data_IF_644622116938
#
_entry.id   IF_644622116938
#
_cell.length_a   1.000
_cell.length_b   1.000
_cell.length_c   1.000
_cell.angle_alpha   90.00
_cell.angle_beta   90.00
_cell.angle_gamma   90.00
#
_symmetry.space_group_name_H-M   'P 1'
#
loop_
_entity.id
_entity.type
_entity.pdbx_description
1 polymer ?
#
# COMPACT_ATOMS: atom_id res chain seq x y z
N UNK A 1 83.26 -37.41 1.54
CA UNK A 1 82.60 -37.62 0.33
C UNK A 1 81.14 -37.56 1.16
N UNK A 2 80.15 -36.64 1.39
CA UNK A 2 78.78 -36.98 1.42
C UNK A 2 78.08 -36.00 0.83
N UNK A 3 77.00 -36.33 -0.04
CA UNK A 3 76.59 -35.60 -1.22
C UNK A 3 74.97 -35.27 -0.19
N UNK A 4 75.17 -34.04 -0.09
CA UNK A 4 73.61 -33.54 0.67
C UNK A 4 72.87 -33.17 -0.85
N UNK A 5 71.86 -34.27 -1.11
CA UNK A 5 70.48 -33.78 -2.06
C UNK A 5 69.48 -32.54 -1.22
N UNK A 6 69.51 -31.87 -1.91
CA UNK A 6 68.38 -31.26 -1.71
C UNK A 6 67.03 -31.10 -2.16
N UNK A 7 66.23 -31.76 -1.93
CA UNK A 7 64.47 -31.48 -2.25
C UNK A 7 63.97 -30.17 -1.76
N UNK A 8 63.79 -29.67 -3.03
CA UNK A 8 62.81 -28.68 -3.21
C UNK A 8 61.36 -29.05 -3.47
N UNK A 9 60.77 -28.92 -2.18
CA UNK A 9 58.98 -29.05 -2.14
C UNK A 9 58.45 -28.08 -2.94
N UNK A 10 57.97 -28.29 -3.70
CA UNK A 10 56.51 -27.22 -4.94
C UNK A 10 55.06 -27.16 -4.21
N UNK A 11 54.76 -26.19 -3.66
CA UNK A 11 53.85 -25.93 -3.09
C UNK A 11 52.90 -25.08 -3.89
N UNK A 12 52.24 -26.14 -4.65
CA UNK A 12 51.09 -25.59 -5.79
C UNK A 12 49.49 -25.28 -4.54
N UNK A 13 49.69 -23.63 -4.62
CA UNK A 13 48.47 -22.77 -4.10
C UNK A 13 47.38 -23.12 -5.22
N UNK A 14 46.00 -23.90 -4.81
CA UNK A 14 45.29 -23.97 -5.51
C UNK A 14 44.24 -22.43 -5.05
N UNK A 15 44.20 -21.84 -5.75
CA UNK A 15 43.59 -20.35 -5.51
C UNK A 15 42.10 -20.56 -5.81
N UNK A 16 41.07 -20.90 -5.08
CA UNK A 16 39.86 -20.94 -4.84
C UNK A 16 39.29 -19.69 -5.34
N UNK A 17 39.17 -18.97 -6.43
CA UNK A 17 38.26 -18.07 -7.04
C UNK A 17 36.92 -18.31 -6.80
N UNK A 18 36.35 -17.83 -5.46
CA UNK A 18 34.62 -17.83 -5.60
C UNK A 18 34.10 -16.87 -6.13
N UNK A 19 33.55 -17.42 -7.60
CA UNK A 19 32.93 -16.28 -8.07
C UNK A 19 31.60 -15.95 -7.44
N UNK A 20 31.72 -14.60 -6.67
CA UNK A 20 30.28 -14.42 -6.25
C UNK A 20 29.33 -14.30 -7.82
N UNK A 21 27.94 -15.23 -7.54
CA UNK A 21 27.25 -15.20 -8.39
C UNK A 21 26.73 -14.06 -8.47
N UNK A 22 26.04 -13.45 -9.61
CA UNK A 22 25.66 -12.14 -9.12
C UNK A 22 24.07 -12.50 -8.64
N UNK A 23 24.18 -11.38 -7.94
CA UNK A 23 22.42 -11.71 -7.22
C UNK A 23 21.51 -11.24 -8.24
N UNK A 24 20.51 -12.09 -8.39
CA UNK A 24 19.73 -13.06 -9.89
C UNK A 24 19.16 -11.57 -9.77
N UNK A 25 19.02 -10.43 -10.71
CA UNK A 25 18.57 -9.89 -11.10
C UNK A 25 17.98 -10.36 -11.71
N UNK A 26 16.46 -10.12 -11.72
CA UNK A 26 15.37 -10.95 -12.36
C UNK A 26 14.56 -12.21 -11.88
N UNK A 27 15.10 -12.57 -10.69
CA UNK A 27 14.58 -14.03 -9.71
C UNK A 27 12.73 -13.77 -9.70
N UNK A 28 12.60 -13.03 -9.06
CA UNK A 28 11.01 -12.56 -9.19
C UNK A 28 10.66 -12.98 -10.79
N UNK A 29 10.73 -12.10 -11.50
CA UNK A 29 10.46 -12.06 -13.15
C UNK A 29 10.12 -13.33 -13.59
N UNK A 30 11.48 -14.12 -13.02
CA UNK A 30 11.72 -15.51 -14.24
C UNK A 30 10.61 -16.28 -13.39
N UNK A 31 10.63 -16.38 -11.88
CA UNK A 31 9.64 -17.31 -11.19
C UNK A 31 8.37 -16.85 -11.51
N UNK A 32 7.61 -15.42 -11.80
CA UNK A 32 6.48 -15.03 -12.13
C UNK A 32 6.16 -15.54 -13.52
N UNK A 33 7.26 -15.84 -14.55
CA UNK A 33 6.81 -16.13 -15.95
C UNK A 33 6.88 -17.73 -15.95
N UNK A 34 7.46 -18.08 -15.43
CA UNK A 34 7.92 -20.02 -15.26
C UNK A 34 6.75 -20.52 -14.38
N UNK A 35 6.06 -19.87 -13.44
CA UNK A 35 4.89 -20.28 -13.10
C UNK A 35 3.71 -19.96 -13.66
N UNK A 36 3.43 -19.01 -14.69
CA UNK A 36 2.67 -18.60 -15.23
C UNK A 36 1.70 -17.94 -13.93
N UNK A 37 1.87 -17.64 -12.54
CA UNK A 37 1.14 -16.87 -11.84
C UNK A 37 1.71 -15.49 -11.10
N UNK A 38 1.19 -14.63 -10.43
CA UNK A 38 1.44 -13.66 -10.02
C UNK A 38 1.17 -13.56 -8.46
N UNK A 39 1.38 -14.11 -7.49
CA UNK A 39 0.99 -13.59 -6.28
C UNK A 39 0.88 -11.95 -5.98
N UNK A 40 -0.16 -11.94 -5.39
CA UNK A 40 -0.81 -10.66 -5.04
C UNK A 40 -1.26 -10.46 -3.50
N UNK A 41 -0.71 -9.48 -2.91
CA UNK A 41 -0.82 -9.00 -1.85
C UNK A 41 -1.89 -7.82 -1.36
N UNK A 42 -3.01 -8.06 -0.81
CA UNK A 42 -4.04 -7.26 -0.61
C UNK A 42 -4.41 -7.30 0.13
N UNK A 43 -5.42 -5.84 1.03
CA UNK A 43 -6.42 -5.69 2.00
C UNK A 43 -7.87 -6.73 1.60
N UNK A 44 -8.40 -7.74 2.48
CA UNK A 44 -9.99 -8.37 2.51
C UNK A 44 -10.98 -7.74 2.99
N UNK A 45 -10.69 -6.03 3.83
CA UNK A 45 -11.83 -5.65 4.25
C UNK A 45 -11.76 -3.94 4.35
N UNK A 46 -10.82 -3.51 2.91
CA UNK A 46 -11.07 -2.21 3.04
C UNK A 46 -11.87 -1.94 1.69
N UNK A 47 -13.19 -1.20 1.42
CA UNK A 47 -14.30 -1.17 0.81
C UNK A 47 -13.80 0.27 0.64
N UNK A 48 -13.73 0.66 -0.98
CA UNK A 48 -14.17 -0.12 -2.05
C UNK A 48 -12.75 -0.58 -2.75
N UNK A 49 -11.69 -0.28 -2.15
CA UNK A 49 -10.57 -0.94 -3.00
C UNK A 49 -10.21 -1.92 -2.99
N UNK A 50 -10.20 -2.41 -1.83
CA UNK A 50 -10.25 -4.13 -1.87
C UNK A 50 -11.17 -4.66 -0.95
N UNK A 51 -11.99 -6.25 -0.77
CA UNK A 51 -12.85 -6.45 0.31
C UNK A 51 -13.45 -7.59 -0.54
N UNK A 52 -14.48 -8.54 0.56
CA UNK A 52 -15.04 -9.90 -0.04
C UNK A 52 -16.23 -9.07 -0.46
N UNK A 53 -16.72 -9.78 -1.08
CA UNK A 53 -18.10 -9.42 -1.89
C UNK A 53 -18.80 -10.39 -1.14
N UNK A 54 -20.21 -10.37 -1.57
CA UNK A 54 -21.36 -11.36 -1.34
C UNK A 54 -21.09 -12.73 -1.04
N UNK A 55 -20.51 -12.80 -1.91
CA UNK A 55 -20.17 -14.26 -2.70
C UNK A 55 -18.85 -14.76 -1.93
N UNK A 56 -18.47 -14.22 -1.40
CA UNK A 56 -17.17 -14.22 -0.97
C UNK A 56 -15.94 -14.39 -1.79
N UNK A 57 -16.09 -13.33 -2.91
CA UNK A 57 -14.78 -13.59 -3.33
C UNK A 57 -14.15 -12.14 -3.42
N UNK A 58 -12.85 -12.13 -3.85
CA UNK A 58 -12.43 -10.99 -3.24
C UNK A 58 -12.64 -9.71 -4.93
N UNK A 59 -13.00 -8.74 -4.06
CA UNK A 59 -13.30 -7.63 -5.12
C UNK A 59 -12.88 -5.97 -4.63
N UNK A 60 -12.87 -5.32 -5.41
CA UNK A 60 -12.65 -4.00 -5.69
C UNK A 60 -11.64 -3.53 -6.57
N UNK A 61 -11.60 -2.00 -6.59
CA UNK A 61 -10.60 -1.46 -7.68
C UNK A 61 -9.22 -1.81 -7.29
N UNK A 62 -8.56 -2.16 -6.38
CA UNK A 62 -6.93 -2.91 -6.52
C UNK A 62 -6.96 -4.12 -7.21
N UNK A 63 -8.15 -4.90 -6.59
CA UNK A 63 -7.95 -5.94 -7.25
C UNK A 63 -8.25 -6.17 -8.66
N UNK A 64 -9.05 -5.59 -9.35
CA UNK A 64 -8.93 -4.68 -10.48
C UNK A 64 -7.60 -4.52 -11.07
N UNK A 65 -7.63 -3.99 -10.57
CA UNK A 65 -5.49 -3.53 -11.24
C UNK A 65 -4.63 -4.28 -11.19
N UNK A 66 -4.59 -5.00 -10.14
CA UNK A 66 -4.01 -6.12 -10.30
C UNK A 66 -4.12 -7.34 -11.11
N UNK A 67 -5.38 -7.58 -11.23
CA UNK A 67 -5.89 -8.08 -12.74
C UNK A 67 -5.71 -8.28 -13.83
N UNK A 68 -5.35 -7.04 -14.16
CA UNK A 68 -4.77 -6.41 -15.80
C UNK A 68 -3.66 -5.77 -15.44
N UNK A 69 -2.71 -6.08 -14.42
CA UNK A 69 -1.31 -6.22 -14.62
C UNK A 69 -0.85 -7.41 -14.80
N UNK A 70 -1.62 -8.65 -14.09
CA UNK A 70 -1.42 -9.88 -14.11
C UNK A 70 -1.62 -10.23 -16.01
N UNK A 71 -2.80 -10.27 -16.77
CA UNK A 71 -3.10 -9.79 -18.00
C UNK A 71 -1.97 -9.41 -19.02
N UNK A 72 -1.21 -8.35 -18.70
CA UNK A 72 -0.29 -7.58 -19.52
C UNK A 72 0.95 -8.34 -19.01
N UNK A 73 1.22 -9.33 -17.97
CA UNK A 73 2.31 -9.89 -18.08
C UNK A 73 1.85 -11.55 -18.69
N UNK A 74 0.93 -11.74 -19.04
CA UNK A 74 0.49 -13.16 -19.70
C UNK A 74 0.18 -13.93 -18.65
N UNK A 75 -0.17 -13.38 -17.39
CA UNK A 75 0.16 -14.54 -16.22
C UNK A 75 -1.40 -14.61 -15.62
N UNK A 76 -1.70 -15.43 -14.72
CA UNK A 76 -2.63 -15.48 -13.98
C UNK A 76 -1.99 -14.64 -12.64
N UNK A 77 -3.60 -14.49 -12.04
CA UNK A 77 -3.43 -13.65 -10.63
C UNK A 77 -3.74 -14.69 -9.34
N UNK A 78 -2.67 -14.81 -8.25
CA UNK A 78 -3.40 -15.46 -7.21
C UNK A 78 -3.01 -14.30 -6.00
N UNK A 79 -4.17 -14.32 -5.02
CA UNK A 79 -4.31 -12.86 -4.08
C UNK A 79 -4.32 -13.45 -3.27
N UNK A 80 -3.80 -13.62 -1.71
CA UNK A 80 -3.31 -13.49 -0.66
C UNK A 80 -3.48 -12.07 0.37
N UNK A 81 -4.44 -12.46 1.56
CA UNK A 81 -4.78 -11.48 2.32
C UNK A 81 -4.42 -10.96 3.88
N UNK A 82 -2.48 -11.07 3.79
CA UNK A 82 -2.02 -11.17 5.48
C UNK A 82 -2.60 -9.75 5.56
N UNK A 83 -2.53 -9.02 6.90
CA UNK A 83 -2.63 -8.05 7.46
C UNK A 83 -1.83 -6.95 7.45
N UNK A 84 -2.42 -6.00 7.28
CA UNK A 84 -1.39 -4.64 6.93
C UNK A 84 -0.47 -4.47 7.65
N UNK A 85 -0.25 -4.59 8.61
CA UNK A 85 0.95 -4.70 9.79
C UNK A 85 2.11 -5.74 9.14
N UNK A 86 1.52 -6.77 8.34
CA UNK A 86 2.93 -7.85 8.02
C UNK A 86 2.87 -7.40 6.64
N UNK A 87 2.10 -6.88 5.92
CA UNK A 87 2.66 -5.92 4.49
C UNK A 87 3.57 -4.93 4.52
N UNK A 88 3.26 -4.13 5.71
CA UNK A 88 3.91 -3.11 5.95
C UNK A 88 5.60 -2.94 6.57
N UNK A 89 5.55 -4.35 7.21
CA UNK A 89 6.88 -4.61 7.74
C UNK A 89 8.06 -5.40 7.01
N UNK A 90 7.56 -5.26 5.34
CA UNK A 90 8.53 -5.97 4.76
C UNK A 90 8.84 -7.28 4.97
N UNK A 91 10.14 -8.37 4.30
CA UNK A 91 10.58 -9.37 4.29
C UNK A 91 9.39 -10.58 3.74
N UNK A 92 9.28 -10.48 2.95
CA UNK A 92 7.73 -10.98 2.21
C UNK A 92 8.56 -12.69 2.15
N UNK A 93 9.55 -12.83 2.21
CA UNK A 93 10.24 -13.83 1.87
C UNK A 93 9.44 -15.21 0.62
N UNK A 94 9.44 -14.25 -0.67
CA UNK A 94 8.48 -14.49 -1.84
C UNK A 94 7.15 -15.65 -1.07
N UNK A 95 6.27 -14.94 -0.46
CA UNK A 95 5.27 -15.16 0.25
C UNK A 95 4.50 -14.85 -1.00
N UNK A 96 4.36 -13.91 -1.30
CA UNK A 96 3.62 -12.89 -2.63
C UNK A 96 5.32 -12.35 -3.71
N UNK A 97 4.54 -11.61 -4.82
CA UNK A 97 5.58 -10.91 -5.48
C UNK A 97 5.47 -9.32 -5.35
N UNK A 98 4.63 -9.14 -4.91
CA UNK A 98 4.23 -7.64 -5.20
C UNK A 98 2.82 -7.31 -4.11
N UNK A 99 2.61 -5.82 -3.45
CA UNK A 99 1.33 -5.72 -3.22
C UNK A 99 0.47 -4.71 -3.90
N UNK A 100 -0.77 -4.63 -4.27
CA UNK A 100 -1.34 -4.19 -5.07
C UNK A 100 -2.50 -4.07 -3.74
N UNK A 101 -2.85 -2.87 -3.17
CA UNK A 101 -3.37 -2.12 -1.90
C UNK A 101 -3.31 -0.79 -1.51
N UNK A 102 -3.32 -0.05 -2.42
CA UNK A 102 -3.38 1.53 -2.03
C UNK A 102 -2.26 1.63 -1.19
N UNK A 103 -0.83 1.36 -1.50
CA UNK A 103 0.51 1.78 -0.68
C UNK A 103 0.81 3.26 -0.89
N UNK A 104 0.89 4.43 0.03
CA UNK A 104 1.57 5.12 -0.29
C UNK A 104 2.72 5.37 -0.24
N UNK A 105 3.33 5.33 -0.99
CA UNK A 105 5.10 5.74 -0.92
C UNK A 105 5.85 7.11 0.04
N UNK A 106 6.34 6.18 1.19
CA UNK A 106 6.94 7.34 2.22
C UNK A 106 8.55 7.13 2.06
N UNK A 107 9.12 7.86 2.76
CA UNK A 107 10.48 8.24 3.15
C UNK A 107 10.63 6.32 3.77
N UNK A 108 9.95 6.25 5.28
CA UNK A 108 10.14 5.05 5.32
C UNK A 108 9.97 3.80 5.02
N UNK A 109 8.61 3.69 3.99
CA UNK A 109 8.46 2.66 3.21
C UNK A 109 9.43 2.41 1.81
N UNK A 110 10.08 3.94 1.48
CA UNK A 110 11.55 3.76 0.71
C UNK A 110 12.31 2.91 1.10
N UNK A 111 12.77 2.95 2.31
CA UNK A 111 13.88 2.31 2.52
C UNK A 111 13.32 0.28 2.94
N UNK A 112 12.53 0.26 2.38
CA UNK A 112 12.22 -1.86 2.52
C UNK A 112 11.42 -1.87 0.99
N UNK A 113 10.98 -0.99 0.22
CA UNK A 113 10.22 -1.00 -1.01
C UNK A 113 9.96 0.07 -2.16
N UNK A 114 10.21 -0.83 -3.17
CA UNK A 114 10.20 0.04 -4.78
C UNK A 114 8.80 0.48 -5.00
N UNK A 115 8.43 1.24 -5.57
CA UNK A 115 7.16 1.91 -5.66
C UNK A 115 6.92 1.74 -7.69
N UNK A 116 7.27 0.57 -8.14
CA UNK A 116 7.31 1.04 -9.60
C UNK A 116 6.27 1.90 -10.63
N UNK A 117 5.02 1.73 -9.93
CA UNK A 117 4.24 2.50 -10.37
C UNK A 117 2.61 2.92 -9.58
N UNK A 118 2.79 4.59 -9.52
CA UNK A 118 1.46 5.12 -8.67
C UNK A 118 0.00 5.12 -9.85
N UNK A 119 -1.25 4.80 -9.02
CA UNK A 119 -1.66 3.91 -10.35
C UNK A 119 -3.30 4.78 -9.77
N UNK A 120 -3.28 5.87 -8.74
CA UNK A 120 -4.07 6.12 -8.28
C UNK A 120 -3.87 7.13 -6.98
N UNK A 121 -4.94 8.82 -6.91
CA UNK A 121 -4.43 9.31 -6.00
C UNK A 121 -5.68 9.51 -5.15
N UNK A 122 -5.37 9.00 -3.97
CA UNK A 122 -7.28 9.45 -3.15
C UNK A 122 -7.07 10.94 -2.04
N UNK A 123 -8.25 11.05 -1.66
CA UNK A 123 -8.25 12.37 -0.77
C UNK A 123 -8.31 11.65 0.92
N UNK A 124 -7.34 11.79 1.79
CA UNK A 124 -8.01 11.61 2.83
C UNK A 124 -8.74 12.76 3.64
N UNK A 125 -9.91 12.36 4.32
CA UNK A 125 -10.81 12.52 4.97
C UNK A 125 -10.79 12.06 6.43
N UNK A 126 -11.98 13.07 7.03
CA UNK A 126 -12.02 12.73 8.46
C UNK A 126 -13.55 12.77 8.39
N UNK A 127 -13.92 11.35 9.13
CA UNK A 127 -15.03 10.83 9.08
C UNK A 127 -15.66 11.50 10.92
N UNK A 128 -17.28 11.93 11.18
CA UNK A 128 -17.56 11.75 12.98
C UNK A 128 -18.71 11.52 12.82
N UNK A 129 -19.30 11.00 13.84
CA UNK A 129 -20.55 10.28 14.10
C UNK A 129 -21.58 11.49 13.72
N UNK A 130 -23.15 11.30 13.10
CA UNK A 130 -23.84 11.98 12.55
C UNK A 130 -24.55 13.06 13.39
N UNK A 131 -24.26 12.56 14.62
CA UNK A 131 -24.98 13.49 15.62
C UNK A 131 -24.23 14.08 16.30
N UNK A 132 -22.57 14.41 15.75
CA UNK A 132 -21.75 15.01 16.48
C UNK A 132 -21.65 16.41 16.04
N UNK A 133 -21.13 17.58 16.99
CA UNK A 133 -21.37 18.80 17.24
C UNK A 133 -20.37 19.32 16.58
N UNK A 134 -19.15 18.76 16.34
CA UNK A 134 -18.10 19.33 15.30
C UNK A 134 -18.52 19.90 13.61
N UNK A 135 -18.09 20.77 13.86
CA UNK A 135 -18.91 21.51 12.40
C UNK A 135 -17.70 22.11 11.75
N UNK A 136 -16.30 22.20 12.14
CA UNK A 136 -14.87 22.07 11.47
C UNK A 136 -13.65 21.33 12.08
N UNK A 137 -12.52 21.01 11.61
CA UNK A 137 -11.82 20.38 11.57
C UNK A 137 -10.93 20.53 12.93
N UNK A 138 -10.83 21.67 13.60
CA UNK A 138 -10.36 22.30 14.44
C UNK A 138 -11.13 21.94 15.44
N UNK A 139 -12.01 21.12 15.63
CA UNK A 139 -13.20 20.97 16.89
C UNK A 139 -13.16 19.50 16.96
N UNK A 140 -11.90 18.99 16.14
CA UNK A 140 -10.96 17.50 16.73
C UNK A 140 -10.24 17.88 17.67
N UNK A 141 -9.02 19.13 17.74
CA UNK A 141 -8.37 19.37 18.68
C UNK A 141 -8.58 18.42 20.34
N UNK A 142 -7.79 18.16 20.99
CA UNK A 142 -7.80 17.36 22.42
C UNK A 142 -8.58 16.01 22.52
N UNK A 143 -9.30 15.68 20.87
CA UNK A 143 -10.36 14.59 20.97
C UNK A 143 -9.89 13.40 20.19
N UNK A 144 -10.44 12.15 20.92
CA UNK A 144 -9.80 10.69 20.54
C UNK A 144 -10.08 10.51 19.10
N UNK A 145 -9.04 10.15 18.43
CA UNK A 145 -9.13 9.95 16.53
C UNK A 145 -8.52 8.79 16.79
N UNK A 146 -9.89 7.62 15.84
CA UNK A 146 -9.49 6.55 14.99
C UNK A 146 -8.54 6.68 13.53
N UNK A 147 -7.77 5.92 13.63
CA UNK A 147 -7.25 5.85 12.53
C UNK A 147 -6.76 3.91 12.19
N UNK A 148 -6.42 4.01 10.72
CA UNK A 148 -5.72 2.31 10.86
C UNK A 148 -4.15 2.39 11.22
N UNK A 149 -3.96 1.91 11.91
CA UNK A 149 -2.26 1.45 12.72
C UNK A 149 -1.15 1.22 10.86
N UNK A 150 -0.20 1.81 11.53
CA UNK A 150 1.11 2.19 10.45
C UNK A 150 0.45 2.38 9.07
N UNK A 151 -0.68 3.52 9.09
CA UNK A 151 -0.99 4.18 7.97
C UNK A 151 -0.62 5.57 7.72
N UNK A 152 -0.53 6.03 6.64
CA UNK A 152 -0.73 7.33 6.17
C UNK A 152 -1.67 8.43 6.96
N UNK A 153 -2.71 7.73 7.32
CA UNK A 153 -3.81 8.32 8.69
C UNK A 153 -3.58 8.23 9.68
N UNK A 154 -2.57 7.63 10.46
CA UNK A 154 -2.07 7.44 11.54
C UNK A 154 -1.06 8.52 12.07
N UNK A 155 -0.07 8.29 10.96
CA UNK A 155 1.13 9.36 10.60
C UNK A 155 0.39 10.87 10.76
N UNK A 156 -0.61 10.85 9.87
CA UNK A 156 -1.32 12.46 10.12
C UNK A 156 -1.85 13.05 11.40
N UNK A 157 -2.49 11.70 12.09
CA UNK A 157 -3.05 12.29 13.30
C UNK A 157 -2.00 12.67 14.11
N UNK A 158 -0.86 11.63 14.24
CA UNK A 158 0.57 11.76 15.05
C UNK A 158 1.34 12.82 14.44
N UNK A 159 1.11 13.71 13.68
CA UNK A 159 1.71 14.95 12.99
C UNK A 159 3.25 14.39 12.92
N UNK A 160 3.06 13.30 12.23
CA UNK A 160 4.98 12.83 11.73
C UNK A 160 4.80 12.14 10.25
N UNK A 161 3.15 12.59 9.30
CA UNK A 161 3.33 12.44 7.79
C UNK A 161 4.83 12.49 7.04
N UNK A 162 5.17 11.96 6.29
CA UNK A 162 5.94 12.91 5.73
C UNK A 162 5.71 11.83 4.08
N UNK A 163 5.11 12.75 3.25
CA UNK A 163 4.71 12.20 1.81
C UNK A 163 5.81 12.42 0.57
N UNK A 164 6.90 11.29 0.14
CA UNK A 164 7.86 11.43 -0.66
C UNK A 164 7.47 11.33 -2.25
N UNK A 165 6.31 11.38 -2.53
CA UNK A 165 5.72 10.86 -3.83
C UNK A 165 5.87 11.98 -4.77
N UNK A 166 6.92 12.02 -5.96
CA UNK A 166 6.78 13.01 -6.37
C UNK A 166 4.90 13.73 -7.54
N UNK A 167 4.83 14.89 -6.88
CA UNK A 167 3.59 15.40 -7.44
C UNK A 167 2.46 15.33 -6.20
N UNK A 168 2.69 14.73 -4.84
CA UNK A 168 2.34 15.01 -3.86
C UNK A 168 2.39 16.78 -3.44
N UNK A 169 0.41 16.58 -3.17
CA UNK A 169 0.16 18.36 -2.72
C UNK A 169 0.42 18.75 -1.39
N UNK A 170 1.52 19.82 -1.24
CA UNK A 170 1.10 20.14 0.30
C UNK A 170 0.27 20.00 0.82
N UNK A 171 0.54 19.55 2.05
CA UNK A 171 -1.17 19.57 3.37
C UNK A 171 -0.09 20.35 4.68
N UNK A 172 -1.51 20.62 5.44
CA UNK A 172 -1.00 21.19 6.79
C UNK A 172 -1.72 20.62 7.64
N UNK A 173 -1.32 19.80 8.73
CA UNK A 173 -1.84 19.64 10.14
C UNK A 173 -3.36 20.40 10.46
N UNK A 174 -4.77 20.17 10.34
CA UNK A 174 -5.89 20.99 10.26
C UNK A 174 -6.35 20.67 11.95
N UNK A 175 -5.85 19.89 12.65
CA UNK A 175 -6.04 19.55 14.11
C UNK A 175 -4.97 18.31 14.85
N UNK A 176 -4.68 18.74 16.36
CA UNK A 176 -3.98 18.13 16.98
C UNK A 176 -5.09 17.38 18.20
N UNK A 177 -5.22 15.97 17.62
CA UNK A 177 -5.88 14.82 18.57
C UNK A 177 -4.94 14.57 19.55
N UNK A 178 -5.92 14.55 21.09
CA UNK A 178 -5.18 14.02 22.10
C UNK A 178 -5.13 12.78 22.64
N UNK A 179 -5.82 11.85 21.74
CA UNK A 179 -5.48 10.19 21.57
C UNK A 179 -5.29 9.84 20.32
N UNK A 180 -4.94 8.84 19.79
CA UNK A 180 -5.01 8.59 18.16
C UNK A 180 -4.91 7.09 18.43
N UNK A 181 -6.11 6.25 18.42
CA UNK A 181 -6.16 5.07 18.83
C UNK A 181 -5.92 3.85 17.25
N UNK A 182 -5.58 3.09 17.37
CA UNK A 182 -4.80 2.44 16.11
C UNK A 182 -5.45 1.45 16.18
N UNK A 183 -6.31 1.19 14.84
CA UNK A 183 -6.97 -0.42 14.74
C UNK A 183 -6.06 -0.78 13.56
N UNK A 184 -6.81 -2.28 13.38
CA UNK A 184 -6.49 -2.85 12.23
C UNK A 184 -6.62 -2.62 10.85
N UNK A 185 -8.06 -2.34 10.71
CA UNK A 185 -8.56 -1.51 9.04
C UNK A 185 -9.53 -0.62 9.61
N UNK A 186 -9.76 0.48 8.68
CA UNK A 186 -10.91 1.65 8.98
C UNK A 186 -11.91 0.89 8.80
N UNK A 187 -12.48 -0.48 8.81
CA UNK A 187 -13.97 -0.63 9.33
C UNK A 187 -14.17 -0.72 10.35
N UNK A 188 -12.84 -1.48 11.45
CA UNK A 188 -13.30 -1.44 12.97
C UNK A 188 -13.05 -0.03 13.61
N UNK A 189 -12.46 0.66 12.51
CA UNK A 189 -12.62 2.17 13.66
C UNK A 189 -13.79 2.57 13.20
N UNK A 190 -14.84 2.56 12.16
CA UNK A 190 -15.63 3.19 11.54
C UNK A 190 -16.86 2.33 12.71
N UNK A 191 -16.81 0.92 13.29
CA UNK A 191 -17.39 0.16 14.29
C UNK A 191 -17.33 0.91 15.79
N UNK A 192 -16.34 1.39 15.74
CA UNK A 192 -16.03 2.39 16.97
C UNK A 192 -16.88 3.67 17.28
N UNK A 193 -16.45 4.11 15.82
CA UNK A 193 -17.02 5.85 15.76
C UNK A 193 -18.86 5.52 15.63
N UNK A 194 -19.88 4.66 15.17
CA UNK A 194 -20.94 4.15 14.99
C UNK A 194 -21.84 4.17 16.23
N UNK A 195 -21.07 3.70 17.38
CA UNK A 195 -21.57 3.72 18.57
C UNK A 195 -21.98 5.30 19.43
N UNK A 196 -21.47 6.49 19.13
CA UNK A 196 -22.02 7.67 19.48
C UNK A 196 -20.69 8.57 19.03
N UNK A 197 -21.06 10.24 19.33
CA UNK A 197 -20.35 10.91 19.05
C UNK A 197 -19.67 10.45 20.43
N UNK A 198 -18.46 11.03 20.62
CA UNK A 198 -17.12 10.75 21.87
C UNK A 198 -17.46 9.54 22.67
N UNK A 199 -18.21 8.49 22.28
CA UNK A 199 -18.40 7.16 22.89
C UNK A 199 -17.36 6.65 22.78
N UNK A 200 -16.34 6.27 21.76
CA UNK A 200 -15.24 5.80 22.07
C UNK A 200 -14.05 6.50 21.11
N UNK A 201 -14.94 6.94 20.12
CA UNK A 201 -14.00 7.84 19.34
C UNK A 201 -15.47 9.24 19.21
N UNK A 202 -14.04 10.76 18.71
CA UNK A 202 -14.90 11.24 18.83
C UNK A 202 -14.54 11.63 16.45
N UNK A 203 -13.55 10.92 16.03
CA UNK A 203 -13.73 11.29 14.82
C UNK A 203 -12.40 9.45 13.75
N UNK A 204 -12.33 9.08 12.66
CA UNK A 204 -11.82 8.51 11.81
C UNK A 204 -11.12 9.44 11.17
N UNK A 205 -10.02 9.30 10.70
CA UNK A 205 -9.04 9.94 9.46
C UNK A 205 -9.03 8.22 8.68
N UNK A 206 -9.65 8.43 7.53
CA UNK A 206 -9.80 7.69 6.35
C UNK A 206 -9.57 7.96 5.26
N UNK A 207 -9.44 6.94 4.08
CA UNK A 207 -9.78 7.36 2.72
C UNK A 207 -11.21 8.16 2.49
N UNK A 208 -10.99 8.97 1.52
CA UNK A 208 -12.71 9.66 1.17
C UNK A 208 -13.77 8.76 0.75
N UNK A 209 -12.96 7.79 0.04
CA UNK A 209 -13.62 6.60 -0.86
C UNK A 209 -14.41 5.72 0.57
N UNK A 210 -13.59 5.06 1.38
CA UNK A 210 -13.95 4.39 2.41
C UNK A 210 -14.71 5.36 3.10
N UNK A 211 -15.12 5.81 3.37
CA UNK A 211 -15.93 6.72 4.12
C UNK A 211 -17.50 6.80 3.57
N UNK A 212 -17.06 7.61 2.12
CA UNK A 212 -18.48 7.28 1.67
C UNK A 212 -19.43 5.86 1.55
N UNK A 213 -18.18 4.90 1.62
CA UNK A 213 -18.97 3.67 0.94
C UNK A 213 -19.44 3.03 2.50
N UNK A 214 -19.00 3.32 3.02
CA UNK A 214 -19.46 2.96 4.80
C UNK A 214 -20.83 4.29 5.03
N UNK A 215 -20.77 5.01 5.19
CA UNK A 215 -21.85 6.30 4.70
C UNK A 215 -23.27 5.09 4.12
N UNK A 216 -22.93 4.50 2.48
CA UNK A 216 -24.07 4.11 1.79
C UNK A 216 -24.06 2.74 1.87
N UNK A 217 -23.70 1.66 3.35
CA UNK A 217 -23.58 0.80 3.68
C UNK A 217 -24.15 1.23 5.34
N UNK A 218 -24.52 2.31 5.64
CA UNK A 218 -25.70 2.68 6.37
C UNK A 218 -24.79 2.70 7.96
N UNK A 219 -23.32 3.23 7.99
CA UNK A 219 -22.67 3.45 9.38
C UNK A 219 -23.62 4.67 9.42
N UNK A 220 -24.00 5.59 10.81
CA UNK A 220 -24.18 6.74 10.52
C UNK A 220 -23.31 7.92 11.17
N UNK A 221 -22.19 8.07 10.06
CA UNK A 221 -21.07 8.98 10.39
C UNK A 221 -21.74 9.82 9.28
N UNK A 222 -20.27 10.37 8.58
CA UNK A 222 -20.90 12.29 8.09
C UNK A 222 -19.42 12.32 7.49
N UNK A 223 -18.55 13.03 6.32
CA UNK A 223 -17.68 13.41 6.32
C UNK A 223 -17.77 14.91 6.97
N UNK A 224 -16.91 15.14 7.79
CA UNK A 224 -15.73 16.58 8.65
C UNK A 224 -15.00 17.56 7.78
N UNK A 225 -15.63 18.28 7.06
CA UNK A 225 -14.66 19.66 6.56
C UNK A 225 -14.40 18.95 4.92
N UNK A 226 -12.86 19.26 4.84
CA UNK A 226 -12.82 19.41 3.09
C UNK A 226 -11.49 18.33 3.34
N UNK A 227 -11.00 17.44 2.79
CA UNK A 227 -10.32 16.22 2.45
C UNK A 227 -8.72 17.23 3.47
N UNK A 228 -8.12 16.39 4.33
CA UNK A 228 -7.31 16.98 5.06
C UNK A 228 -5.60 16.70 4.05
N UNK A 229 -5.47 15.64 3.65
CA UNK A 229 -4.45 15.40 2.48
C UNK A 229 -5.05 14.41 1.39
N UNK A 230 -3.78 14.84 -0.49
CA UNK A 230 -4.04 13.79 -1.01
C UNK A 230 -2.71 12.91 -0.83
N UNK A 231 -3.47 11.42 -1.18
CA UNK A 231 -1.82 10.60 -1.20
C UNK A 231 -2.13 9.65 -2.61
N UNK A 232 -1.06 9.46 -3.10
CA UNK A 232 -0.42 9.22 -4.23
C UNK A 232 -0.87 7.58 -3.85
N UNK A 233 -0.88 6.69 -4.69
CA UNK A 233 -1.16 5.29 -4.37
C UNK A 233 -0.61 4.48 -5.45
N UNK A 234 0.39 3.37 -4.88
CA UNK A 234 1.75 2.70 -5.89
C UNK A 234 1.19 1.41 -5.50
N UNK A 235 1.69 0.34 -6.62
CA UNK A 235 2.01 -0.86 -6.95
C UNK A 235 3.51 -0.64 -5.73
N UNK A 236 3.57 -1.64 -4.85
CA UNK A 236 4.95 -2.20 -3.85
C UNK A 236 5.59 -3.10 -4.13
N UNK A 237 7.20 -3.39 -4.40
CA UNK A 237 7.68 -4.50 -4.26
C UNK A 237 8.43 -4.75 -3.63
N UNK A 238 9.16 -5.51 -3.11
CA UNK A 238 10.43 -5.31 -2.00
C UNK A 238 11.83 -5.43 -3.14
N UNK A 239 12.58 -5.11 -2.37
CA UNK A 239 13.94 -4.35 -3.03
C UNK A 239 14.43 -5.69 -3.97
N UNK A 240 15.45 -5.11 -5.27
CA UNK A 240 16.36 -6.51 -5.74
C UNK A 240 15.68 -7.12 -6.91
N UNK A 241 14.87 -6.74 -7.43
CA UNK A 241 14.38 -7.47 -9.18
C UNK A 241 13.70 -6.00 -9.70
N UNK A 242 14.91 -5.11 -10.33
CA UNK A 242 14.56 -4.06 -11.16
C UNK A 242 14.21 -4.81 -12.50
N UNK A 243 14.28 -5.61 -13.30
CA UNK A 243 13.64 -6.18 -14.69
C UNK A 243 11.73 -6.88 -14.26
N UNK A 244 11.90 -7.02 -12.54
CA UNK A 244 10.15 -7.56 -12.45
C UNK A 244 9.76 -5.87 -12.11
N UNK A 245 10.28 -4.83 -11.28
CA UNK A 245 9.79 -3.25 -11.34
C UNK A 245 9.55 -2.74 -12.43
N UNK A 246 10.72 -2.64 -13.67
CA UNK A 246 10.48 -2.21 -15.13
C UNK A 246 9.05 -2.64 -15.53
N UNK A 247 8.73 -4.00 -15.71
CA UNK A 247 7.32 -4.55 -16.22
C UNK A 247 6.34 -4.36 -15.58
N UNK A 248 6.29 -3.98 -13.86
CA UNK A 248 4.96 -3.21 -13.52
C UNK A 248 4.89 -2.31 -13.82
N UNK A 249 6.19 -1.18 -13.57
CA UNK A 249 5.79 -0.13 -14.25
C UNK A 249 5.06 0.04 -15.89
N UNK A 250 5.74 -0.30 -16.75
CA UNK A 250 5.42 -0.73 -18.18
C UNK A 250 4.34 -1.28 -18.17
N UNK A 251 3.14 -1.83 -17.09
CA UNK A 251 2.07 -2.41 -17.03
C UNK A 251 1.12 -1.04 -16.46
N UNK A 252 1.52 -0.55 -15.25
CA UNK A 252 0.46 0.52 -14.76
C UNK A 252 0.70 2.31 -16.14
N UNK A 253 2.05 2.01 -16.49
CA UNK A 253 2.03 3.07 -17.61
C UNK A 253 1.09 2.94 -18.91
N UNK A 254 1.09 1.55 -19.28
CA UNK A 254 -0.34 0.92 -20.14
C UNK A 254 -1.56 1.19 -20.17
N UNK A 255 -1.78 0.81 -18.62
CA UNK A 255 -3.57 1.01 -18.14
C UNK A 255 -3.44 2.74 -17.95
N UNK A 256 -2.46 3.36 -17.86
CA UNK A 256 -2.67 4.93 -17.67
C UNK A 256 -2.89 5.61 -18.98
N UNK A 257 -1.92 5.06 -19.91
CA UNK A 257 -2.32 5.23 -21.41
C UNK A 257 -3.44 5.28 -22.31
N UNK A 258 -4.07 3.97 -22.05
CA UNK A 258 -5.16 3.30 -22.83
C UNK A 258 -6.18 3.98 -21.90
N UNK A 259 -6.45 4.35 -20.68
CA UNK A 259 -7.84 4.71 -20.25
C UNK A 259 -8.22 3.60 -19.22
N UNK A 260 -7.62 2.32 -19.04
CA UNK A 260 -8.29 1.48 -18.17
C UNK A 260 -8.08 2.24 -16.60
N UNK A 261 -7.30 2.90 -16.01
CA UNK A 261 -6.88 3.09 -14.72
C UNK A 261 -8.15 3.77 -14.55
N UNK A 262 -8.77 4.52 -15.51
CA UNK A 262 -9.74 5.80 -15.37
C UNK A 262 -10.89 4.80 -15.50
N UNK A 263 -11.01 4.35 -16.47
CA UNK A 263 -12.63 3.40 -16.66
C UNK A 263 -12.99 2.37 -14.94
N UNK A 264 -11.42 2.10 -14.06
CA UNK A 264 -11.80 1.42 -13.36
C UNK A 264 -12.20 2.06 -11.82
N UNK A 265 -11.50 3.43 -12.07
CA UNK A 265 -11.52 4.62 -11.28
C UNK A 265 -13.36 4.86 -11.18
N UNK A 266 -13.41 5.05 -11.97
CA UNK A 266 -15.04 5.40 -12.24
C UNK A 266 -15.96 4.02 -11.76
N UNK A 267 -15.71 3.33 -12.48
CA UNK A 267 -16.29 2.00 -12.01
C UNK A 267 -16.61 1.92 -10.12
N UNK A 268 -15.71 2.00 -9.96
CA UNK A 268 -15.37 1.50 -8.13
C UNK A 268 -15.94 3.05 -7.22
N UNK A 269 -15.32 4.27 -7.98
CA UNK A 269 -15.35 5.25 -7.25
C UNK A 269 -16.93 6.43 -7.39
N UNK A 270 -16.90 5.90 -8.99
CA UNK A 270 -17.62 7.17 -9.92
C UNK A 270 -17.18 8.39 -10.20
N UNK A 271 -15.36 8.50 -9.43
CA UNK A 271 -15.00 9.27 -10.31
C UNK A 271 -13.66 9.24 -10.67
N UNK A 272 -12.90 9.87 -11.29
CA UNK A 272 -11.60 9.53 -11.74
C UNK A 272 -10.64 10.01 -10.80
N UNK A 273 -10.12 9.24 -10.07
CA UNK A 273 -8.82 9.50 -9.14
C UNK A 273 -7.40 9.11 -9.62
N UNK A 274 -7.38 9.13 -11.00
CA UNK A 274 -5.60 8.79 -11.38
C UNK A 274 -5.50 9.84 -12.04
N UNK A 275 -5.83 10.99 -11.91
CA UNK A 275 -5.56 12.44 -12.29
C UNK A 275 -5.35 13.00 -11.35
N UNK A 276 -4.25 13.84 -11.13
CA UNK A 276 -3.96 15.12 -9.86
C UNK A 276 -4.76 16.04 -10.20
N UNK A 277 -5.70 16.05 -9.49
CA UNK A 277 -6.96 17.65 -9.54
C UNK A 277 -5.95 18.83 -9.02
#
# INVERSE_FOLDING_TARGET
MRHLTRLTALATSLAFTFSALPANAGAVLDRVLAAKTLKVATDANWAPQSFMNDKNELDGFDVDVAKDIGKRLGVSVEFVTPGWDIITAGNWSGRWDMHVGSMTPTKKRAEIFDFPGVYYYTPAAVAVHKDSKATTLADLNDKAVGTTATSTFEAYAKQDLTLDAAGAPAFKYEFKPKDVKSYSNSTTAFDDLRLGDGTRLDAVVSSLPSIIDAEKAGYPIKQLGAPVFYEPLAVATEHGDAEFDAKISEAVKGMQSDGTLSKLSVKWYGVDYTVVK
#
